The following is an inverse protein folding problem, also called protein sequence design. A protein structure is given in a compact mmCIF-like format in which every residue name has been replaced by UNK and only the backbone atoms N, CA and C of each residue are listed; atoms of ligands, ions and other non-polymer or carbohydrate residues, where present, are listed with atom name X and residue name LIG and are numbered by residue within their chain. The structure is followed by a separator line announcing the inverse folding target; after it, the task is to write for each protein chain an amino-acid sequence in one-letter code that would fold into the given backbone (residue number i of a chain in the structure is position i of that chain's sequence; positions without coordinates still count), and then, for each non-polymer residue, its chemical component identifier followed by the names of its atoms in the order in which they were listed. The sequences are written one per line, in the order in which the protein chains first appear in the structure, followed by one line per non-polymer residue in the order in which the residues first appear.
data_IF_931876221888
#
_entry.id   IF_931876221888
#
_cell.length_a   1.000
_cell.length_b   1.000
_cell.length_c   1.000
_cell.angle_alpha   90.00
_cell.angle_beta   90.00
_cell.angle_gamma   90.00
#
_symmetry.space_group_name_H-M   'P 1'
#
loop_
_entity.id
_entity.type
_entity.pdbx_description
1 polymer ?
#
# COMPACT_ATOMS: atom_id res chain seq x y z
N UNK A 1 22.15 8.75 -4.71
CA UNK A 1 22.00 7.98 -3.16
C UNK A 1 21.26 8.85 -2.58
N UNK A 2 21.01 8.13 -1.32
CA UNK A 2 19.69 8.70 -0.22
C UNK A 2 20.88 8.29 1.06
N UNK A 3 20.76 8.77 1.92
CA UNK A 3 21.10 8.82 3.54
C UNK A 3 19.94 7.75 4.17
N UNK A 4 20.15 6.91 5.04
CA UNK A 4 19.11 5.85 5.68
C UNK A 4 20.23 5.21 6.79
N UNK A 5 19.79 5.97 8.25
CA UNK A 5 20.73 5.86 9.31
C UNK A 5 22.15 6.25 9.07
N UNK A 6 23.00 5.27 9.32
CA UNK A 6 24.49 5.63 9.65
C UNK A 6 24.75 4.95 7.95
N UNK A 7 24.10 4.76 6.91
CA UNK A 7 24.10 4.37 5.51
C UNK A 7 23.93 4.98 4.62
N UNK A 8 24.42 4.86 3.49
CA UNK A 8 24.18 5.61 2.37
C UNK A 8 23.71 4.39 1.16
N UNK A 9 22.37 4.15 1.20
CA UNK A 9 21.87 3.31 -0.38
C UNK A 9 22.45 4.17 -1.67
N UNK A 10 22.46 2.80 -2.23
CA UNK A 10 21.76 3.44 -3.70
C UNK A 10 21.04 3.33 -4.30
N UNK A 11 20.18 4.86 -5.33
CA UNK A 11 19.59 4.54 -5.77
C UNK A 11 18.92 3.77 -7.37
N UNK A 12 18.25 2.69 -7.32
CA UNK A 12 18.72 2.20 -8.39
C UNK A 12 16.84 2.99 -9.51
N UNK A 13 17.38 2.24 -10.79
CA UNK A 13 16.21 2.72 -11.48
C UNK A 13 15.36 1.30 -11.52
N UNK A 14 14.03 2.06 -11.25
CA UNK A 14 13.01 1.36 -11.17
C UNK A 14 12.71 -0.15 -12.33
N UNK A 15 12.82 0.46 -13.27
CA UNK A 15 13.12 -0.60 -14.73
C UNK A 15 13.93 -1.72 -14.51
N UNK A 16 15.07 -1.43 -14.16
CA UNK A 16 16.08 -2.30 -13.57
C UNK A 16 16.45 -3.20 -12.45
N UNK A 17 15.04 -2.86 -11.61
CA UNK A 17 15.39 -3.30 -9.95
C UNK A 17 14.83 -5.44 -10.56
N UNK A 18 15.17 -5.92 -9.89
CA UNK A 18 14.58 -6.88 -9.18
C UNK A 18 14.06 -6.93 -8.04
N UNK A 19 12.56 -7.52 -8.27
CA UNK A 19 12.19 -7.59 -6.87
C UNK A 19 11.73 -9.10 -6.03
N UNK A 20 12.53 -10.16 -7.03
CA UNK A 20 12.26 -11.72 -6.71
C UNK A 20 13.02 -11.83 -5.34
N UNK A 21 13.69 -11.01 -4.79
CA UNK A 21 14.28 -11.12 -3.05
C UNK A 21 13.61 -10.43 -2.21
N UNK A 22 12.80 -9.19 -2.87
CA UNK A 22 12.49 -8.16 -1.70
C UNK A 22 10.94 -8.58 -1.38
N UNK A 23 11.34 -8.28 -0.06
CA UNK A 23 9.33 -8.86 0.60
C UNK A 23 8.36 -8.42 0.28
N UNK A 24 9.05 -6.52 0.91
CA UNK A 24 7.61 -5.57 0.71
C UNK A 24 8.39 -4.79 -0.53
N UNK A 25 7.90 -3.64 -1.31
CA UNK A 25 7.67 -2.74 -1.72
C UNK A 25 6.87 -1.35 -1.42
N UNK A 26 7.27 -0.22 -0.52
CA UNK A 26 6.22 0.91 -0.30
C UNK A 26 6.70 1.83 -1.62
N UNK A 27 5.40 2.01 -1.91
CA UNK A 27 4.99 2.47 -3.18
C UNK A 27 4.22 4.02 -3.16
N UNK A 28 5.40 4.84 -3.65
CA UNK A 28 5.07 6.27 -3.09
C UNK A 28 5.47 6.74 -4.64
N UNK A 29 5.69 6.42 -5.42
CA UNK A 29 5.66 7.14 -6.97
C UNK A 29 4.54 7.94 -7.82
N UNK A 30 2.93 7.87 -7.30
CA UNK A 30 2.31 8.14 -7.97
C UNK A 30 1.15 7.33 -8.81
N UNK A 31 0.62 7.87 -9.22
CA UNK A 31 -0.80 7.00 -9.51
C UNK A 31 -0.73 6.05 -10.54
N UNK A 32 -0.06 6.76 -11.73
CA UNK A 32 0.61 6.42 -13.40
C UNK A 32 1.77 5.30 -13.37
N UNK A 33 2.71 5.66 -12.09
CA UNK A 33 3.87 4.73 -12.06
C UNK A 33 3.71 3.54 -11.19
N UNK A 34 2.38 3.98 -10.10
CA UNK A 34 1.86 2.95 -9.52
C UNK A 34 0.81 1.54 -10.29
N UNK A 35 0.08 2.25 -11.49
CA UNK A 35 -0.61 1.68 -12.28
C UNK A 35 0.32 0.52 -12.78
N UNK A 36 1.27 0.79 -13.33
CA UNK A 36 2.35 0.07 -14.24
C UNK A 36 2.73 -0.88 -13.42
N UNK A 37 3.90 -0.84 -12.71
CA UNK A 37 4.72 -0.93 -11.78
C UNK A 37 4.04 -2.09 -10.84
N UNK A 38 3.19 -1.58 -9.69
CA UNK A 38 2.66 -2.50 -8.35
C UNK A 38 2.40 -4.15 -9.49
N UNK A 39 1.42 -3.73 -10.17
CA UNK A 39 1.38 -5.15 -10.53
C UNK A 39 2.32 -6.14 -11.07
N UNK A 40 3.60 -5.86 -11.84
CA UNK A 40 4.51 -6.08 -12.05
C UNK A 40 5.37 -6.76 -11.08
N UNK A 41 5.65 -5.95 -9.66
CA UNK A 41 6.54 -6.20 -8.66
C UNK A 41 5.54 -7.00 -7.81
N UNK A 42 4.45 -6.96 -7.98
CA UNK A 42 2.96 -7.98 -7.41
C UNK A 42 3.72 -9.39 -7.60
N UNK A 43 3.65 -9.68 -9.16
CA UNK A 43 4.00 -10.98 -9.72
C UNK A 43 5.21 -11.22 -9.70
N UNK A 44 6.21 -10.98 -9.13
CA UNK A 44 7.79 -11.51 -8.65
C UNK A 44 7.33 -11.67 -7.05
N UNK A 45 6.50 -11.90 -6.53
CA UNK A 45 6.30 -11.87 -4.89
C UNK A 45 6.40 -10.72 -4.19
N UNK A 46 7.16 -9.91 -4.55
CA UNK A 46 6.93 -8.49 -3.38
C UNK A 46 5.47 -8.12 -3.08
N UNK A 47 5.06 -7.96 -1.33
CA UNK A 47 4.34 -7.72 -1.60
C UNK A 47 4.31 -5.60 -1.57
N UNK A 48 3.59 -5.02 -2.42
CA UNK A 48 3.12 -3.83 -2.74
C UNK A 48 2.08 -3.23 -1.45
N UNK A 49 2.57 -2.21 -0.86
CA UNK A 49 1.57 -1.02 -0.01
C UNK A 49 1.68 0.00 -0.79
N UNK A 50 0.58 0.25 -1.62
CA UNK A 50 0.27 1.31 -2.39
C UNK A 50 -0.23 2.77 -1.96
N UNK A 51 0.51 3.97 -1.81
CA UNK A 51 0.14 5.21 -1.10
C UNK A 51 -0.22 5.93 -3.00
N UNK A 52 -0.70 5.23 -3.67
CA UNK A 52 -1.63 6.19 -4.42
C UNK A 52 -2.91 6.48 -4.28
N UNK A 53 -3.50 6.33 -5.23
CA UNK A 53 -5.30 6.72 -6.05
C UNK A 53 -5.63 5.20 -6.71
N UNK A 54 -4.16 5.02 -7.31
CA UNK A 54 -4.26 3.87 -8.55
C UNK A 54 -5.53 2.74 -8.32
N UNK A 55 -5.27 1.68 -6.74
CA UNK A 55 -6.51 0.65 -6.62
C UNK A 55 -7.07 0.68 -5.62
N UNK A 56 -7.13 1.97 -4.70
CA UNK A 56 -8.51 2.34 -3.82
C UNK A 56 -10.03 1.40 -3.83
N UNK A 57 -10.59 1.55 -5.21
CA UNK A 57 -11.17 0.70 -5.97
C UNK A 57 -11.64 -0.39 -6.55
N UNK A 58 -10.24 -1.39 -6.52
CA UNK A 58 -9.93 -1.92 -7.15
C UNK A 58 -10.63 -3.13 -6.65
N UNK A 59 -11.73 -4.02 -6.37
CA UNK A 59 -12.29 -4.99 -6.18
C UNK A 59 -11.26 -6.51 -5.59
N UNK A 60 -10.18 -6.84 -5.64
CA UNK A 60 -9.02 -7.81 -5.44
C UNK A 60 -8.39 -7.04 -5.35
N UNK A 61 -7.78 -5.44 -4.58
CA UNK A 61 -6.76 -4.85 -3.96
C UNK A 61 -7.61 -4.35 -2.36
N UNK A 62 -7.11 -4.81 -1.58
CA UNK A 62 -7.88 -4.28 0.44
C UNK A 62 -7.33 -3.07 0.24
N UNK A 63 -8.39 -1.91 0.69
CA UNK A 63 -7.93 -1.02 1.48
C UNK A 63 -7.74 -1.05 2.51
N UNK A 64 -6.79 -0.70 3.37
CA UNK A 64 -6.51 -0.83 5.01
C UNK A 64 -6.07 0.14 5.49
N UNK A 65 -6.59 0.02 6.50
CA UNK A 65 -6.20 1.17 7.80
C UNK A 65 -6.38 0.17 9.19
N UNK A 66 -5.17 -0.31 9.68
CA UNK A 66 -4.85 -1.36 10.46
C UNK A 66 -5.87 -1.07 11.88
N UNK A 67 -6.03 -0.01 12.42
CA UNK A 67 -6.96 0.32 13.40
C UNK A 67 -8.55 0.15 13.19
N UNK A 68 -8.90 0.06 11.91
CA UNK A 68 -10.55 -0.09 11.41
C UNK A 68 -10.67 -1.17 10.91
N UNK A 69 -10.03 -1.85 10.07
CA UNK A 69 -10.02 -2.97 8.83
C UNK A 69 -9.20 -3.66 8.46
N UNK A 70 -7.97 -4.23 10.22
CA UNK A 70 -7.06 -5.29 9.98
C UNK A 70 -7.19 -6.57 9.48
N UNK A 71 -8.68 -7.23 8.94
CA UNK A 71 -8.89 -8.36 8.93
C UNK A 71 -8.99 -8.43 7.12
N UNK A 72 -9.25 -6.87 6.58
CA UNK A 72 -8.80 -6.91 5.23
C UNK A 72 -7.75 -7.35 4.57
N UNK A 73 -6.32 -7.37 5.12
CA UNK A 73 -5.38 -7.52 4.98
C UNK A 73 -5.11 -8.87 4.23
N UNK A 74 -6.16 -9.78 4.80
CA UNK A 74 -6.17 -11.25 3.91
C UNK A 74 -6.37 -11.64 2.42
N UNK A 75 -6.76 -9.88 1.75
CA UNK A 75 -7.63 -10.48 0.77
C UNK A 75 -6.27 -9.87 -0.47
N UNK A 76 -4.91 -9.64 0.67
CA UNK A 76 -3.71 -8.69 -0.89
C UNK A 76 -3.27 -9.91 -1.62
N UNK A 77 -3.05 -11.17 -1.30
CA UNK A 77 -2.84 -12.20 -1.95
C UNK A 77 -3.14 -12.51 -3.56
N UNK A 78 -4.66 -11.81 -3.76
CA UNK A 78 -5.19 -12.21 -5.26
C UNK A 78 -4.04 -11.19 -5.81
N UNK A 79 -3.60 -10.45 -5.65
CA UNK A 79 -2.91 -9.03 -6.41
C UNK A 79 -1.09 -8.56 -6.10
N UNK A 80 -1.15 -9.17 -4.84
CA UNK A 80 0.20 -8.94 -3.29
C UNK A 80 0.23 -7.53 -3.77
N UNK A 81 -0.79 -6.42 -3.61
CA UNK A 81 -1.01 -5.38 -3.65
C UNK A 81 -2.13 -4.87 -2.39
N UNK A 82 -1.70 -4.18 -0.97
CA UNK A 82 -2.10 -3.70 -0.36
C UNK A 82 -2.52 -1.67 -0.84
N UNK A 83 -3.76 -1.28 -0.99
CA UNK A 83 -3.77 0.02 -1.09
C UNK A 83 -4.11 0.99 0.00
N UNK A 84 -3.26 1.93 0.11
CA UNK A 84 -3.01 2.94 1.22
C UNK A 84 -4.62 4.16 0.92
N UNK A 85 -4.99 4.27 2.21
CA UNK A 85 -6.49 5.36 2.19
C UNK A 85 -5.44 6.49 1.51
N UNK A 86 -6.70 7.84 1.32
CA UNK A 86 -6.14 9.63 1.31
C UNK A 86 -6.13 9.35 2.65
N UNK A 87 -5.10 10.34 2.28
CA UNK A 87 -4.24 10.82 3.81
C UNK A 87 -5.58 11.75 4.93
N UNK A 88 -6.45 12.30 4.74
CA UNK A 88 -7.40 13.03 5.29
C UNK A 88 -8.65 11.36 5.95
N UNK A 89 -8.75 10.65 4.72
CA UNK A 89 -9.71 9.83 5.26
C UNK A 89 -9.25 8.81 6.16
N UNK A 90 -7.50 8.31 5.99
CA UNK A 90 -6.71 7.47 7.08
C UNK A 90 -6.73 8.06 8.59
N UNK A 91 -6.89 9.22 8.95
CA UNK A 91 -6.95 10.38 9.61
C UNK A 91 -8.40 10.28 10.76
N UNK A 92 -9.33 10.66 9.69
CA UNK A 92 -10.53 10.74 10.39
C UNK A 92 -11.56 9.39 10.55
N UNK A 93 -10.81 8.19 9.53
CA UNK A 93 -11.71 6.81 10.33
C UNK A 93 -11.27 6.13 11.60
N UNK A 94 -10.10 6.61 11.95
CA UNK A 94 -9.17 6.19 13.45
C UNK A 94 -10.20 6.55 14.32
N UNK A 95 -10.12 7.81 14.34
CA UNK A 95 -11.38 8.56 14.90
C UNK A 95 -12.38 8.30 14.74
N UNK A 96 -13.05 8.16 13.63
CA UNK A 96 -14.58 7.79 13.86
C UNK A 96 -14.71 6.17 14.19
N UNK A 97 -14.21 5.24 14.26
CA UNK A 97 -14.55 3.98 14.17
C UNK A 97 -14.95 3.70 15.83
N UNK A 98 -14.19 4.21 16.77
CA UNK A 98 -15.02 3.47 17.75
C UNK A 98 -16.05 4.39 17.80
N UNK A 99 -16.59 5.15 17.71
CA UNK A 99 -17.97 6.36 17.53
C UNK A 99 -18.34 5.19 16.78
N UNK A 100 -18.46 5.01 15.79
CA UNK A 100 -18.84 3.86 14.57
C UNK A 100 -19.53 2.10 15.52
N UNK A 101 -18.40 2.14 15.75
CA UNK A 101 -18.90 0.38 17.08
C UNK A 101 -19.27 0.93 18.06
N UNK A 102 -19.98 1.87 18.51
CA UNK A 102 -20.69 2.40 19.75
C UNK A 102 -21.82 2.25 18.93
N UNK A 103 -22.02 3.44 18.06
CA UNK A 103 -23.34 3.51 17.34
C UNK A 103 -23.16 4.21 15.90
N UNK A 104 -23.98 3.21 15.07
CA UNK A 104 -23.59 2.98 13.60
C UNK A 104 -23.35 4.43 12.89
N UNK A 105 -22.31 5.01 12.73
CA UNK A 105 -22.82 5.94 12.18
C UNK A 105 -23.49 5.96 10.20
N UNK A 106 -24.75 6.79 10.36
CA UNK A 106 -25.03 6.23 8.77
C UNK A 106 -24.92 7.57 7.56
#
# INVERSE_FOLDING_TARGET
EVSFGDRTLKVRALDQYDFSDTDICIMSAGGNVSKEWSPKIGKQGCVVIDNSSAFRYDQDVPLVVPEVNPDAISLFTRKNIIANPNCSTAQLVVALKPLHDFATIK
#
